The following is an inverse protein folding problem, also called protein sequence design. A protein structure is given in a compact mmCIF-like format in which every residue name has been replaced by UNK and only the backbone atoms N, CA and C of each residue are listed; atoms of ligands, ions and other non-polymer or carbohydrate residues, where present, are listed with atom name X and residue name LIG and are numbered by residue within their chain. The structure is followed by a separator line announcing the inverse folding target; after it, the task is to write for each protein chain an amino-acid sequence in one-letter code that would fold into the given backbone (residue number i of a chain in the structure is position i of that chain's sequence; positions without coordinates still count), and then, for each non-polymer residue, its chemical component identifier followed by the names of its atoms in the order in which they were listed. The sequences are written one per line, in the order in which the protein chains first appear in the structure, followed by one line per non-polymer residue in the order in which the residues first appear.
data_IF_068975485893
#
_entry.id   IF_068975485893
#
_cell.length_a   1.000
_cell.length_b   1.000
_cell.length_c   1.000
_cell.angle_alpha   90.00
_cell.angle_beta   90.00
_cell.angle_gamma   90.00
#
_symmetry.space_group_name_H-M   'P 1'
#
loop_
_entity.id
_entity.type
_entity.pdbx_description
1 polymer ?
#
# COMPACT_ATOMS: atom_id res chain seq x y z
N UNK A 1 20.50 24.29 4.40
CA UNK A 1 20.51 22.84 4.25
C UNK A 1 18.66 22.45 4.96
N UNK A 2 18.71 21.15 4.24
CA UNK A 2 17.13 20.71 5.12
C UNK A 2 17.56 19.05 5.15
N UNK A 3 17.10 18.59 6.39
CA UNK A 3 17.22 17.33 6.25
C UNK A 3 15.53 16.83 6.85
N UNK A 4 15.45 15.39 6.04
CA UNK A 4 14.17 14.82 5.67
C UNK A 4 14.52 13.31 6.86
N UNK A 5 13.72 12.83 7.84
CA UNK A 5 14.01 12.01 8.14
C UNK A 5 12.49 11.20 8.20
N UNK A 6 12.38 10.35 6.79
CA UNK A 6 11.32 10.03 6.62
C UNK A 6 11.19 8.31 7.32
N UNK A 7 10.07 7.68 8.22
CA UNK A 7 9.50 6.87 8.28
C UNK A 7 10.05 6.62 9.63
N UNK A 8 10.80 7.21 10.35
CA UNK A 8 11.52 7.28 11.73
C UNK A 8 10.76 6.60 13.07
N UNK A 9 10.40 5.18 12.50
CA UNK A 9 9.71 4.33 13.36
C UNK A 9 10.56 3.19 14.65
N UNK A 10 11.79 3.48 14.14
CA UNK A 10 12.62 2.08 14.19
C UNK A 10 12.85 2.78 15.98
N UNK A 11 12.05 2.18 17.62
CA UNK A 11 12.34 2.67 18.52
C UNK A 11 13.93 2.43 19.35
N UNK A 12 14.62 1.31 18.52
CA UNK A 12 16.09 1.15 18.70
C UNK A 12 17.06 2.49 18.43
N UNK A 13 16.89 3.39 17.29
CA UNK A 13 17.77 4.24 16.83
C UNK A 13 17.31 5.40 17.75
N UNK A 14 18.24 5.95 18.08
CA UNK A 14 18.17 7.63 18.62
C UNK A 14 18.72 8.28 18.10
N UNK A 15 17.05 8.93 17.65
CA UNK A 15 17.25 9.34 16.15
C UNK A 15 18.03 10.92 16.30
N UNK A 16 18.57 11.83 17.74
CA UNK A 16 19.17 12.67 18.18
C UNK A 16 20.17 12.62 17.39
N UNK A 17 20.89 11.20 17.52
CA UNK A 17 22.26 11.50 17.52
C UNK A 17 23.04 11.23 15.60
N UNK A 18 22.10 10.96 15.14
CA UNK A 18 21.99 11.85 13.33
C UNK A 18 21.70 13.27 13.18
N UNK A 19 21.08 13.76 13.87
CA UNK A 19 21.00 15.15 13.49
C UNK A 19 22.14 16.08 13.71
N UNK A 20 22.60 16.80 13.19
CA UNK A 20 23.97 17.74 13.14
C UNK A 20 23.41 18.54 14.29
N UNK A 21 24.44 18.64 15.13
CA UNK A 21 24.64 19.96 16.43
C UNK A 21 25.47 21.11 14.97
N UNK A 22 24.43 22.34 14.87
CA UNK A 22 24.51 23.40 14.24
C UNK A 22 23.93 24.63 14.71
N UNK A 23 23.47 25.79 14.32
CA UNK A 23 23.31 26.85 14.53
C UNK A 23 22.22 27.41 12.97
N UNK A 24 21.98 26.43 11.81
CA UNK A 24 21.53 26.71 10.80
C UNK A 24 21.19 25.47 10.35
N UNK A 25 19.95 25.38 9.53
CA UNK A 25 19.50 24.56 8.90
C UNK A 25 17.99 23.74 9.26
N UNK A 26 17.42 22.91 8.94
CA UNK A 26 16.30 22.79 9.34
C UNK A 26 15.73 20.91 9.51
N UNK A 27 15.31 20.35 9.89
CA UNK A 27 15.07 19.05 9.56
C UNK A 27 13.16 18.60 9.98
N UNK A 28 12.89 17.71 8.59
CA UNK A 28 11.80 17.36 9.21
C UNK A 28 11.58 15.52 9.91
N UNK A 29 10.95 15.16 10.35
CA UNK A 29 10.88 14.11 10.83
C UNK A 29 9.31 13.33 10.71
N UNK A 30 9.12 12.52 9.83
CA UNK A 30 7.92 11.54 10.03
C UNK A 30 7.74 10.45 11.02
N UNK A 31 6.95 10.22 11.57
CA UNK A 31 6.85 8.82 12.61
C UNK A 31 5.58 8.68 13.20
N UNK A 32 4.87 7.30 13.32
CA UNK A 32 4.39 6.82 14.26
C UNK A 32 4.62 6.66 15.99
N UNK A 33 5.53 6.80 16.10
CA UNK A 33 5.98 6.91 17.26
C UNK A 33 5.82 8.45 18.14
N UNK A 34 5.22 8.43 19.09
CA UNK A 34 4.71 9.74 20.30
C UNK A 34 5.75 10.03 20.82
N UNK A 35 7.23 9.14 21.23
CA UNK A 35 8.56 9.55 21.73
C UNK A 35 9.42 10.45 20.85
N UNK A 36 9.16 10.66 19.51
CA UNK A 36 9.63 11.46 18.63
C UNK A 36 9.63 12.48 18.72
N UNK A 37 8.42 13.28 19.17
CA UNK A 37 7.89 14.13 19.30
C UNK A 37 9.18 15.45 20.50
N UNK A 38 9.49 14.55 21.42
CA UNK A 38 10.58 15.55 21.85
C UNK A 38 12.01 15.59 21.03
N UNK A 39 11.91 15.62 19.98
CA UNK A 39 13.20 15.84 19.22
C UNK A 39 12.37 17.55 18.31
N UNK A 40 11.26 17.78 18.72
CA UNK A 40 10.69 18.82 17.59
C UNK A 40 10.96 20.02 18.51
N UNK A 41 11.22 20.99 18.20
CA UNK A 41 11.11 22.23 18.48
C UNK A 41 9.89 22.69 19.29
N UNK A 42 9.90 23.45 20.15
CA UNK A 42 7.77 23.93 20.58
C UNK A 42 7.70 24.41 19.92
N UNK A 43 5.98 23.97 19.38
CA UNK A 43 5.17 24.43 18.18
C UNK A 43 5.80 23.85 17.37
N UNK A 44 6.43 22.95 16.69
CA UNK A 44 7.06 22.77 15.77
C UNK A 44 6.80 20.83 15.40
N UNK A 45 5.17 20.55 15.88
CA UNK A 45 4.85 19.36 15.90
C UNK A 45 3.50 19.55 14.98
N UNK A 46 3.34 18.27 14.00
CA UNK A 46 1.88 18.58 13.88
C UNK A 46 1.33 16.78 13.65
N UNK A 47 0.18 16.41 14.49
CA UNK A 47 -0.21 15.49 14.30
C UNK A 47 -1.01 15.17 13.43
N UNK A 48 -0.73 14.49 12.78
CA UNK A 48 -2.21 13.89 11.21
C UNK A 48 -2.59 13.16 11.37
N UNK A 49 -4.12 13.63 11.81
CA UNK A 49 -5.41 13.02 11.80
C UNK A 49 -5.72 12.41 10.59
N UNK A 50 -7.04 11.76 10.58
CA UNK A 50 -7.89 11.65 9.50
C UNK A 50 -8.56 12.68 8.90
N UNK A 51 -8.93 12.31 7.74
CA UNK A 51 -9.55 13.87 6.96
C UNK A 51 -11.02 14.02 7.78
N UNK A 52 -10.48 15.19 7.53
CA UNK A 52 -12.60 15.50 7.52
C UNK A 52 -13.03 14.74 6.05
N UNK A 53 -14.92 14.54 6.41
CA UNK A 53 -15.34 13.82 5.82
C UNK A 53 -15.68 14.59 4.68
N UNK A 54 -15.61 15.77 4.09
CA UNK A 54 -15.57 16.63 2.72
C UNK A 54 -14.21 16.46 2.26
N UNK A 55 -13.38 16.50 2.46
CA UNK A 55 -12.25 16.40 1.96
C UNK A 55 -12.02 14.71 1.79
N UNK A 56 -12.39 13.99 2.36
CA UNK A 56 -12.22 12.08 2.53
C UNK A 56 -13.45 11.98 0.91
N UNK A 57 -14.65 12.65 0.69
CA UNK A 57 -15.59 12.53 0.00
C UNK A 57 -14.77 12.82 -1.49
N UNK A 58 -14.50 14.47 -1.22
CA UNK A 58 -13.42 14.86 -2.45
C UNK A 58 -12.54 13.95 -2.87
N UNK A 59 -11.60 13.83 -2.21
CA UNK A 59 -10.64 12.44 -2.05
C UNK A 59 -11.32 11.32 -3.15
N UNK A 60 -12.65 11.08 -2.54
CA UNK A 60 -12.66 9.12 -3.23
C UNK A 60 -13.17 9.43 -4.46
N UNK A 61 -14.28 10.67 -4.97
CA UNK A 61 -14.67 11.40 -6.02
C UNK A 61 -13.18 11.15 -7.31
N UNK A 62 -12.44 12.87 -6.75
CA UNK A 62 -11.22 12.78 -7.49
C UNK A 62 -10.33 11.17 -7.93
N UNK A 63 -10.44 10.19 -7.23
CA UNK A 63 -9.70 9.00 -7.90
C UNK A 63 -10.55 8.13 -8.51
N UNK A 64 -12.17 7.95 -8.43
CA UNK A 64 -13.15 7.48 -8.97
C UNK A 64 -13.33 8.12 -10.09
N UNK A 65 -12.98 9.17 -10.58
CA UNK A 65 -12.89 9.99 -11.96
C UNK A 65 -14.91 10.43 -12.14
N UNK A 66 -15.21 10.49 -10.81
CA UNK A 66 -16.96 10.72 -10.89
C UNK A 66 -17.37 12.37 -10.37
N UNK A 67 -18.00 12.68 -11.38
CA UNK A 67 -18.22 14.37 -10.81
C UNK A 67 -19.16 14.62 -10.09
N UNK A 68 -19.45 13.54 -8.87
CA UNK A 68 -20.14 14.11 -7.92
C UNK A 68 -22.08 14.09 -7.98
N UNK A 69 -22.93 13.24 -8.29
CA UNK A 69 -24.28 13.62 -8.55
C UNK A 69 -24.48 13.23 -7.41
N UNK A 70 -25.70 13.89 -7.07
CA UNK A 70 -26.68 14.17 -5.97
C UNK A 70 -26.62 12.66 -5.32
N UNK A 71 -27.13 11.59 -6.18
CA UNK A 71 -27.18 10.39 -5.46
C UNK A 71 -25.63 9.68 -5.18
N UNK A 72 -24.40 9.81 -5.94
CA UNK A 72 -23.39 9.43 -5.73
C UNK A 72 -22.30 10.41 -4.19
N UNK A 73 -23.05 11.25 -4.16
CA UNK A 73 -23.01 11.89 -2.86
C UNK A 73 -22.67 11.21 -1.98
N UNK A 74 -24.32 10.50 -1.85
CA UNK A 74 -24.61 10.18 -0.50
C UNK A 74 -23.93 8.74 -0.82
N UNK A 75 -24.11 8.02 -1.88
CA UNK A 75 -22.80 6.39 -1.51
C UNK A 75 -21.54 6.91 -0.85
N UNK A 76 -20.86 7.80 -1.26
CA UNK A 76 -19.29 8.50 -1.36
C UNK A 76 -19.61 8.59 -0.18
N UNK A 77 -20.62 9.66 0.71
CA UNK A 77 -20.19 9.34 2.12
C UNK A 77 -20.42 8.49 2.69
N UNK A 78 -20.78 7.48 2.73
CA UNK A 78 -21.16 5.74 2.84
C UNK A 78 -20.00 4.96 3.09
N UNK A 79 -19.66 5.41 1.81
CA UNK A 79 -17.95 4.58 1.04
C UNK A 79 -16.85 5.14 2.29
N UNK A 80 -16.77 6.86 2.38
CA UNK A 80 -15.57 7.45 3.44
C UNK A 80 -16.18 7.27 4.94
N UNK A 81 -17.45 7.05 5.48
CA UNK A 81 -18.14 6.48 6.74
C UNK A 81 -17.17 5.21 6.83
N UNK A 82 -17.22 4.24 6.08
CA UNK A 82 -16.81 2.72 6.26
C UNK A 82 -15.65 2.84 6.00
N UNK A 83 -14.76 3.46 5.65
CA UNK A 83 -13.30 3.89 5.37
C UNK A 83 -13.22 4.51 6.87
N UNK A 84 -13.80 5.28 7.90
CA UNK A 84 -13.17 5.97 8.51
C UNK A 84 -12.35 7.39 8.19
N UNK A 85 -12.90 7.97 6.85
CA UNK A 85 -11.82 8.76 6.77
C UNK A 85 -10.33 8.77 6.43
N UNK A 86 -9.88 7.29 6.66
CA UNK A 86 -8.18 6.98 6.37
C UNK A 86 -8.19 7.53 4.71
N UNK A 87 -7.61 8.12 4.21
CA UNK A 87 -7.27 8.92 2.98
C UNK A 87 -6.61 7.32 2.33
N UNK A 88 -5.78 6.63 2.75
CA UNK A 88 -5.25 5.73 2.12
C UNK A 88 -5.95 4.79 1.66
N UNK A 89 -7.18 4.67 2.69
CA UNK A 89 -8.29 3.30 2.29
C UNK A 89 -9.48 4.46 0.98
N UNK A 90 -9.30 5.60 1.66
CA UNK A 90 -10.29 6.37 0.53
C UNK A 90 -9.68 6.34 -0.89
N UNK A 91 -8.76 6.64 -1.10
CA UNK A 91 -7.96 6.68 -2.42
C UNK A 91 -7.80 5.51 -2.64
N UNK A 92 -7.24 4.00 -2.27
CA UNK A 92 -7.55 3.02 -3.05
C UNK A 92 -8.76 2.71 -2.91
N UNK A 93 -9.86 2.84 -2.80
CA UNK A 93 -11.47 2.63 -3.10
C UNK A 93 -11.83 3.46 -4.44
N UNK A 94 -11.37 4.78 -4.08
CA UNK A 94 -11.51 5.49 -5.64
C UNK A 94 -10.77 5.01 -6.96
N UNK A 95 -9.32 4.60 -6.40
CA UNK A 95 -8.83 3.90 -7.80
C UNK A 95 -9.45 2.93 -8.09
N UNK A 96 -9.88 1.67 -7.22
CA UNK A 96 -10.46 0.63 -7.84
C UNK A 96 -11.86 0.81 -8.61
N UNK A 97 -12.71 1.77 -7.94
CA UNK A 97 -13.96 2.49 -8.74
C UNK A 97 -13.27 3.19 -10.24
N UNK A 98 -12.74 3.95 -10.14
CA UNK A 98 -12.16 5.03 -11.79
C UNK A 98 -11.42 3.89 -12.58
N UNK A 99 -10.57 2.54 -12.20
CA UNK A 99 -9.99 1.94 -13.26
C UNK A 99 -11.18 0.34 -13.65
N UNK A 100 -12.32 0.71 -13.00
CA UNK A 100 -13.03 -0.24 -13.32
C UNK A 100 -14.50 0.13 -13.87
N UNK A 101 -14.68 0.10 -15.06
CA UNK A 101 -16.14 0.72 -16.16
C UNK A 101 -17.10 0.13 -15.72
N UNK A 102 -17.57 -1.02 -14.70
CA UNK A 102 -18.68 -1.30 -14.46
C UNK A 102 -18.97 -1.20 -12.98
N UNK A 103 -17.94 -0.96 -12.15
CA UNK A 103 -18.39 -0.32 -10.95
C UNK A 103 -18.77 0.80 -10.81
N UNK A 104 -19.74 1.22 -10.71
CA UNK A 104 -20.44 2.32 -9.82
C UNK A 104 -20.15 2.47 -8.02
N UNK A 105 -19.77 3.24 -7.47
CA UNK A 105 -20.10 3.78 -6.40
C UNK A 105 -21.27 2.66 -5.46
N UNK A 106 -22.14 2.37 -5.98
CA UNK A 106 -23.46 1.50 -5.32
C UNK A 106 -22.58 0.10 -5.18
N UNK A 107 -21.85 -0.09 -6.34
CA UNK A 107 -21.97 -1.79 -6.53
C UNK A 107 -20.52 -2.01 -5.59
N UNK A 108 -19.75 -1.02 -5.67
CA UNK A 108 -18.51 -0.97 -5.00
C UNK A 108 -18.98 -1.36 -3.35
N UNK A 109 -19.62 -0.28 -3.31
CA UNK A 109 -20.35 0.09 -1.38
C UNK A 109 -20.67 -2.05 -0.83
N UNK A 110 -21.83 -2.49 -1.97
CA UNK A 110 -22.26 -3.25 -1.70
C UNK A 110 -21.43 -4.64 -2.05
N UNK A 111 -19.93 -4.54 -2.80
CA UNK A 111 -18.80 -5.50 -2.70
C UNK A 111 -18.54 -5.79 -1.40
N UNK A 112 -18.08 -4.28 -0.55
CA UNK A 112 -17.37 -3.96 0.08
C UNK A 112 -18.05 -4.56 1.41
N UNK A 113 -19.46 -4.14 1.92
CA UNK A 113 -19.79 -4.77 2.78
C UNK A 113 -20.36 -6.16 3.02
N UNK A 114 -20.13 -7.05 1.52
CA UNK A 114 -20.18 -8.37 1.66
C UNK A 114 -19.11 -9.22 1.67
N UNK A 115 -17.39 -8.13 1.55
CA UNK A 115 -16.47 -9.14 1.81
C UNK A 115 -15.85 -8.61 3.11
N UNK A 116 -16.48 -7.65 3.49
CA UNK A 116 -16.08 -7.22 4.89
C UNK A 116 -16.90 -8.13 6.16
N UNK A 117 -17.92 -8.63 6.02
CA UNK A 117 -18.65 -9.48 6.93
C UNK A 117 -17.80 -11.22 6.97
N UNK A 118 -17.29 -11.16 5.66
CA UNK A 118 -16.09 -12.11 5.42
C UNK A 118 -15.07 -12.81 5.89
N UNK A 119 -14.23 -11.11 6.13
CA UNK A 119 -13.14 -10.89 6.50
C UNK A 119 -12.97 -10.81 8.23
N UNK A 120 -14.34 -10.09 8.75
CA UNK A 120 -14.46 -10.43 10.05
C UNK A 120 -14.80 -11.36 10.69
N UNK A 121 -15.46 -12.43 9.81
CA UNK A 121 -15.46 -13.98 10.63
C UNK A 121 -14.29 -14.47 10.77
N UNK A 122 -13.28 -14.44 9.83
CA UNK A 122 -11.98 -14.85 9.80
C UNK A 122 -10.98 -13.98 10.98
N UNK A 123 -10.94 -14.58 12.05
CA UNK A 123 -10.50 -13.80 13.29
C UNK A 123 -9.30 -13.35 13.03
N UNK A 124 -9.15 -11.42 12.56
CA UNK A 124 -7.88 -11.19 12.33
C UNK A 124 -7.80 -10.65 13.95
N UNK A 125 -7.19 -11.57 14.92
CA UNK A 125 -7.03 -11.18 16.35
C UNK A 125 -6.10 -10.23 16.32
N UNK A 126 -5.22 -9.70 15.69
CA UNK A 126 -4.02 -8.84 15.47
C UNK A 126 -3.90 -7.49 14.61
N UNK A 127 -4.99 -7.07 14.09
CA UNK A 127 -4.70 -5.48 13.46
C UNK A 127 -5.60 -4.98 14.16
N UNK A 128 -5.34 -3.64 14.18
CA UNK A 128 -6.32 -2.43 14.74
C UNK A 128 -7.56 -2.07 13.82
N UNK A 129 -8.02 -1.40 14.75
CA UNK A 129 -9.30 -0.94 13.49
C UNK A 129 -8.95 0.05 12.24
N UNK A 130 -7.68 0.51 12.59
CA UNK A 130 -6.79 1.05 11.35
C UNK A 130 -6.39 0.16 10.38
N UNK A 131 -5.71 -0.49 10.71
CA UNK A 131 -5.46 -1.69 9.74
C UNK A 131 -6.06 -2.37 9.27
N UNK A 132 -6.97 -2.60 9.62
CA UNK A 132 -8.36 -3.56 9.15
C UNK A 132 -9.22 -2.57 8.34
N UNK A 133 -9.60 -1.70 8.17
CA UNK A 133 -10.03 -1.00 7.36
C UNK A 133 -8.87 0.02 5.94
N UNK A 134 -8.23 0.11 6.23
CA UNK A 134 -6.82 -0.13 4.90
C UNK A 134 -6.70 -1.53 4.25
N UNK A 135 -6.64 -2.57 4.89
CA UNK A 135 -6.94 -3.81 4.75
C UNK A 135 -7.62 -4.08 3.55
N UNK A 136 -8.75 -3.40 4.57
CA UNK A 136 -10.31 -4.39 3.01
C UNK A 136 -10.07 -3.34 2.44
N UNK A 137 -10.07 -2.28 2.31
CA UNK A 137 -9.68 -1.70 0.85
C UNK A 137 -8.71 -2.27 -0.28
N UNK A 138 -7.87 -2.80 0.20
CA UNK A 138 -6.37 -3.12 -0.38
C UNK A 138 -7.09 -4.29 -0.66
N UNK A 139 -7.72 -5.52 0.24
CA UNK A 139 -8.23 -6.76 -0.43
C UNK A 139 -9.12 -6.71 -1.19
N UNK A 140 -10.11 -5.95 -1.25
CA UNK A 140 -10.74 -5.65 -2.49
C UNK A 140 -10.07 -5.31 -4.06
N UNK A 141 -9.08 -4.34 -3.62
CA UNK A 141 -8.08 -4.66 -5.07
C UNK A 141 -7.00 -5.30 -5.63
N UNK A 142 -6.62 -6.09 -4.82
CA UNK A 142 -5.67 -7.37 -4.62
C UNK A 142 -6.39 -8.35 -5.31
N UNK A 143 -8.23 -8.69 -5.06
CA UNK A 143 -8.40 -9.40 -5.84
C UNK A 143 -8.93 -9.91 -6.93
N UNK A 144 -8.47 -8.22 -7.58
CA UNK A 144 -8.69 -8.01 -9.05
C UNK A 144 -7.62 -7.92 -9.83
N UNK A 145 -6.72 -8.51 -9.31
CA UNK A 145 -5.21 -8.24 -10.04
C UNK A 145 -4.95 -9.51 -10.34
N UNK A 146 -4.57 -9.97 -11.86
CA UNK A 146 -4.13 -10.76 -12.87
C UNK A 146 -3.78 -11.41 -11.67
N UNK A 147 -3.33 -12.78 -11.73
CA UNK A 147 -2.34 -14.15 -10.75
C UNK A 147 -0.98 -13.76 -10.74
N UNK A 148 -0.59 -13.51 -11.45
CA UNK A 148 0.77 -13.38 -12.13
C UNK A 148 0.88 -12.02 -11.05
N UNK A 149 0.20 -11.06 -11.14
CA UNK A 149 0.77 -9.80 -10.18
C UNK A 149 0.39 -9.82 -8.94
N UNK A 150 -0.81 -10.61 -8.22
CA UNK A 150 -0.85 -11.45 -6.89
C UNK A 150 0.64 -11.81 -6.24
N UNK A 151 0.70 -12.66 -7.03
CA UNK A 151 2.23 -13.59 -6.72
C UNK A 151 3.21 -12.40 -6.72
N UNK A 152 3.74 -11.66 -7.88
CA UNK A 152 4.50 -10.42 -7.31
C UNK A 152 4.64 -10.17 -6.45
N UNK A 153 3.10 -9.10 -5.90
CA UNK A 153 3.01 -8.13 -4.79
C UNK A 153 3.15 -9.49 -3.25
N UNK A 154 2.99 -10.92 -3.31
CA UNK A 154 3.74 -12.22 -2.24
C UNK A 154 4.61 -11.91 -2.58
N UNK A 155 5.64 -11.99 -3.12
CA UNK A 155 6.90 -12.49 -3.00
C UNK A 155 7.58 -11.07 -2.55
N UNK A 156 7.04 -10.08 -2.94
CA UNK A 156 7.35 -8.44 -1.99
C UNK A 156 6.92 -8.28 -0.79
N UNK A 157 6.12 -9.40 -0.39
CA UNK A 157 5.54 -9.16 1.26
C UNK A 157 6.86 -10.47 1.78
N UNK A 158 7.86 -10.89 1.09
CA UNK A 158 8.59 -11.53 1.75
C UNK A 158 10.18 -10.85 2.24
N UNK A 159 9.84 -9.54 1.28
CA UNK A 159 11.36 -8.54 1.12
C UNK A 159 11.49 -7.61 1.94
N UNK A 160 12.21 -6.70 1.99
CA UNK A 160 11.71 -5.56 2.97
C UNK A 160 11.08 -4.71 2.04
N UNK A 161 10.23 -3.87 3.22
CA UNK A 161 9.14 -2.94 2.36
C UNK A 161 9.33 -1.90 1.81
N UNK A 162 10.71 -1.34 2.12
CA UNK A 162 10.80 -0.30 1.16
C UNK A 162 12.33 -0.70 0.39
N UNK A 163 12.38 0.23 -0.53
CA UNK A 163 14.34 -0.14 -1.61
C UNK A 163 14.04 -1.15 -2.39
N UNK A 164 13.05 -2.19 -2.84
CA UNK A 164 13.13 -3.51 -3.53
C UNK A 164 13.62 -3.45 -4.39
N UNK A 165 15.25 -3.93 -4.88
CA UNK A 165 15.43 -3.29 -6.06
C UNK A 165 15.11 -4.00 -7.53
N UNK A 166 14.46 -2.88 -8.34
CA UNK A 166 14.09 -3.80 -9.37
C UNK A 166 14.98 -4.89 -9.86
N UNK A 167 16.46 -5.08 -10.23
CA UNK A 167 17.21 -5.36 -10.46
C UNK A 167 17.12 -6.66 -10.30
N UNK A 168 16.87 -7.06 -8.95
CA UNK A 168 16.36 -8.60 -8.93
C UNK A 168 15.46 -9.25 -9.33
N UNK A 169 14.53 -8.61 -9.65
CA UNK A 169 13.48 -9.34 -10.54
C UNK A 169 13.81 -9.05 -11.88
N UNK A 170 14.41 -8.21 -12.55
CA UNK A 170 14.96 -8.35 -13.89
C UNK A 170 15.92 -9.06 -14.32
N UNK A 171 17.19 -9.46 -13.15
CA UNK A 171 18.13 -10.59 -13.50
C UNK A 171 17.15 -12.15 -13.49
N UNK A 172 16.09 -12.28 -12.53
CA UNK A 172 15.39 -13.27 -12.31
C UNK A 172 15.00 -13.74 -13.66
N UNK A 173 13.88 -12.95 -14.20
CA UNK A 173 13.37 -12.94 -15.05
C UNK A 173 14.06 -13.08 -16.63
N UNK A 174 15.32 -12.82 -16.66
CA UNK A 174 16.64 -12.94 -17.60
C UNK A 174 17.36 -14.60 -17.41
N UNK A 175 16.95 -14.89 -16.45
CA UNK A 175 17.84 -15.99 -16.15
C UNK A 175 17.69 -17.43 -16.66
N UNK A 176 18.51 -17.82 -17.74
CA UNK A 176 18.33 -18.53 -18.70
C UNK A 176 19.24 -20.11 -18.14
N UNK A 177 19.47 -19.85 -16.90
CA UNK A 177 20.44 -21.12 -16.28
C UNK A 177 19.90 -21.84 -15.74
N UNK A 178 20.41 -22.51 -14.56
CA UNK A 178 19.59 -23.60 -13.90
C UNK A 178 20.39 -22.94 -12.14
N UNK A 179 19.33 -22.85 -11.31
CA UNK A 179 20.18 -22.31 -10.13
C UNK A 179 20.20 -23.29 -8.80
N UNK A 180 19.72 -24.32 -9.49
CA UNK A 180 20.18 -26.01 -8.53
C UNK A 180 21.96 -26.09 -8.44
N UNK A 181 22.53 -25.16 -8.25
CA UNK A 181 23.95 -25.34 -7.39
C UNK A 181 23.94 -26.30 -6.19
N UNK A 182 24.51 -27.36 -6.35
CA UNK A 182 24.22 -28.26 -4.70
C UNK A 182 24.78 -27.68 -3.75
N UNK A 183 24.55 -26.37 -3.66
CA UNK A 183 25.10 -25.48 -2.48
C UNK A 183 24.04 -24.97 -1.50
N UNK A 184 22.85 -25.35 -2.57
CA UNK A 184 20.86 -25.13 -1.85
C UNK A 184 20.48 -25.89 -1.02
N UNK A 185 21.09 -25.99 0.24
CA UNK A 185 20.66 -27.31 1.16
C UNK A 185 19.37 -27.49 1.59
N UNK A 186 18.48 -26.61 0.93
CA UNK A 186 17.17 -26.81 1.10
C UNK A 186 16.28 -27.08 0.09
N UNK A 187 15.35 -28.30 0.02
CA UNK A 187 14.82 -28.26 -1.08
C UNK A 187 14.06 -27.40 -1.44
N UNK A 188 13.23 -27.33 -2.89
CA UNK A 188 12.52 -26.09 -2.89
C UNK A 188 11.32 -26.22 -2.18
N UNK A 189 11.33 -25.00 -1.86
CA UNK A 189 9.85 -24.60 -0.75
C UNK A 189 8.99 -24.84 -1.86
N UNK A 190 7.13 -24.43 -1.54
CA UNK A 190 6.21 -24.64 -2.23
C UNK A 190 6.31 -22.89 -2.66
N UNK A 191 7.23 -22.02 -1.87
CA UNK A 191 7.35 -21.09 -2.81
C UNK A 191 8.40 -21.11 -3.59
N UNK A 192 9.62 -21.32 -3.75
CA UNK A 192 10.02 -21.72 -4.49
C UNK A 192 9.54 -22.18 -5.85
N UNK A 193 9.02 -22.79 -5.60
CA UNK A 193 8.17 -23.39 -6.98
C UNK A 193 6.93 -22.38 -7.73
N UNK A 194 6.06 -21.77 -7.05
CA UNK A 194 5.50 -20.97 -7.19
C UNK A 194 6.22 -19.61 -7.79
N UNK A 195 7.36 -19.28 -6.98
CA UNK A 195 8.31 -18.40 -7.81
C UNK A 195 8.62 -18.87 -9.46
N UNK A 196 9.36 -20.07 -9.84
CA UNK A 196 9.71 -20.59 -11.01
C UNK A 196 8.42 -20.29 -11.54
N UNK A 197 7.16 -20.96 -11.40
CA UNK A 197 5.99 -20.98 -12.21
C UNK A 197 5.84 -19.48 -12.90
N UNK A 198 5.64 -18.25 -11.75
CA UNK A 198 5.02 -16.85 -12.09
C UNK A 198 6.57 -16.20 -12.92
N UNK A 199 7.71 -16.42 -12.80
CA UNK A 199 8.49 -16.13 -13.26
C UNK A 199 8.93 -16.77 -14.90
N UNK A 200 8.35 -17.60 -14.94
CA UNK A 200 8.28 -18.30 -16.36
C UNK A 200 7.57 -17.49 -17.22
N UNK A 201 6.47 -16.97 -16.54
CA UNK A 201 5.40 -16.31 -17.20
C UNK A 201 6.19 -14.94 -18.54
N UNK A 202 7.26 -14.43 -17.75
CA UNK A 202 8.00 -13.10 -18.26
C UNK A 202 8.84 -13.18 -19.00
N UNK A 203 9.28 -14.99 -19.45
CA UNK A 203 10.31 -14.85 -20.03
C UNK A 203 10.19 -15.21 -21.53
N UNK A 204 9.08 -15.24 -21.76
CA UNK A 204 8.55 -15.08 -23.43
C UNK A 204 7.98 -14.39 -24.34
N UNK A 205 7.91 -13.27 -23.06
CA UNK A 205 7.06 -12.13 -23.59
C UNK A 205 7.98 -10.49 -23.69
N UNK A 206 9.13 -10.56 -24.60
CA UNK A 206 9.82 -8.71 -24.28
C UNK A 206 8.96 -7.77 -24.75
N UNK A 207 8.16 -7.58 -23.52
CA UNK A 207 6.92 -6.58 -23.61
C UNK A 207 6.63 -6.37 -22.15
N UNK A 208 7.69 -5.15 -21.61
CA UNK A 208 7.49 -4.01 -20.84
C UNK A 208 6.55 -3.43 -21.65
N UNK A 209 5.54 -3.90 -21.14
CA UNK A 209 4.28 -2.78 -21.84
C UNK A 209 4.33 -1.78 -21.14
N UNK A 210 4.81 -0.48 -21.75
CA UNK A 210 5.29 1.02 -21.53
C UNK A 210 3.39 1.21 -21.57
N UNK A 211 2.65 0.79 -20.80
CA UNK A 211 1.27 1.07 -20.98
C UNK A 211 0.58 1.65 -19.11
N UNK A 212 1.63 2.70 -19.40
CA UNK A 212 0.96 3.91 -18.66
C UNK A 212 0.40 4.59 -19.79
N UNK A 213 -1.06 4.51 -19.91
CA UNK A 213 -1.39 4.80 -21.16
C UNK A 213 -1.97 6.38 -20.37
N UNK A 214 -1.25 7.68 -21.08
CA UNK A 214 -1.81 8.78 -20.96
C UNK A 214 -2.95 9.45 -20.72
#
# INVERSE_FOLDING_TARGET
WLCIFDNADDKQVILKDYIPSCNHGNFIVTSHLKETLQTASPGCHIELSDLNKEDAVELLLKHSHDEGSKQNQNFSIQIVNAFGCHALAVCTAGAYIGVTPTCTLENYLTHFKKKRTKILNYKTKSLDAYHLTVFDAFQLSFNKLHHSTQYLMQICAHLHPTDIPIEIFTRAAAFAGNDTSSVDSNPPTKAINIMEEFLSLFVQEESWDDSVVE
#
